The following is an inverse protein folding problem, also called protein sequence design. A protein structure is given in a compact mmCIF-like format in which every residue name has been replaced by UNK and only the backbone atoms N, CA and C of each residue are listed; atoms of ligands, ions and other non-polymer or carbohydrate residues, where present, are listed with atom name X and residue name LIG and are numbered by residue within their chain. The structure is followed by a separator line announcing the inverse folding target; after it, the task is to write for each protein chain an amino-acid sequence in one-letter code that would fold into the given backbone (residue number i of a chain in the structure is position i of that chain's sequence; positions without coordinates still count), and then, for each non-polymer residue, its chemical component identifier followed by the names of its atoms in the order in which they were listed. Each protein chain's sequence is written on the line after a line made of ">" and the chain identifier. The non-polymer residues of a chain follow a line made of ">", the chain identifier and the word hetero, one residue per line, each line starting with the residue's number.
data_IF_157091619680
#
_entry.id   IF_157091619680
#
_cell.length_a   1.000
_cell.length_b   1.000
_cell.length_c   1.000
_cell.angle_alpha   90.00
_cell.angle_beta   90.00
_cell.angle_gamma   90.00
#
_symmetry.space_group_name_H-M   'P 1'
#
loop_
_entity.id
_entity.type
_entity.pdbx_description
1 polymer ?
#
# COMPACT_ATOMS: atom_id res chain seq x y z
N UNK A 1 -22.85 12.78 -27.70
CA UNK A 1 -21.77 11.91 -27.16
C UNK A 1 -22.31 11.22 -25.79
N UNK A 2 -21.66 10.24 -25.34
CA UNK A 2 -22.52 9.81 -24.42
C UNK A 2 -22.02 10.20 -22.83
N UNK A 3 -22.92 11.37 -22.20
CA UNK A 3 -22.62 11.33 -21.00
C UNK A 3 -22.46 10.59 -19.75
N UNK A 4 -21.86 10.79 -18.84
CA UNK A 4 -21.80 9.72 -17.99
C UNK A 4 -21.86 10.55 -16.36
N UNK A 5 -22.64 10.06 -15.71
CA UNK A 5 -23.18 10.31 -14.25
C UNK A 5 -21.77 10.32 -13.10
N UNK A 6 -21.45 11.90 -12.73
CA UNK A 6 -20.45 11.67 -11.80
C UNK A 6 -20.73 11.80 -10.58
N UNK A 7 -20.35 11.95 -9.47
CA UNK A 7 -20.80 12.22 -7.88
C UNK A 7 -19.84 12.86 -7.38
N UNK A 8 -20.17 14.59 -6.94
CA UNK A 8 -19.25 15.71 -6.51
C UNK A 8 -18.49 14.66 -5.19
N UNK A 9 -19.17 14.05 -4.20
CA UNK A 9 -18.48 13.35 -3.01
C UNK A 9 -17.26 12.58 -3.93
N UNK A 10 -17.57 12.06 -4.75
CA UNK A 10 -16.01 10.97 -5.46
C UNK A 10 -15.34 11.76 -5.84
N UNK A 11 -15.65 12.78 -6.61
CA UNK A 11 -14.29 14.03 -7.26
C UNK A 11 -13.55 14.32 -6.31
N UNK A 12 -14.41 15.15 -4.82
CA UNK A 12 -13.86 15.66 -3.98
C UNK A 12 -12.93 14.44 -3.24
N UNK A 13 -13.44 13.37 -2.63
CA UNK A 13 -12.26 12.31 -2.69
C UNK A 13 -11.61 11.76 -3.43
N UNK A 14 -11.47 11.86 -4.62
CA UNK A 14 -10.34 11.91 -5.71
C UNK A 14 -9.21 12.84 -5.48
N UNK A 15 -9.50 14.36 -5.50
CA UNK A 15 -8.58 14.93 -5.24
C UNK A 15 -8.03 14.84 -3.74
N UNK A 16 -8.71 14.86 -2.59
CA UNK A 16 -8.05 14.51 -1.75
C UNK A 16 -6.83 13.46 -1.70
N UNK A 17 -7.67 12.20 -2.21
CA UNK A 17 -6.37 10.91 -2.33
C UNK A 17 -5.51 11.21 -2.73
N UNK A 18 -5.44 11.87 -3.94
CA UNK A 18 -4.50 11.95 -5.06
C UNK A 18 -3.47 13.67 -4.57
N UNK A 19 -3.99 14.20 -3.77
CA UNK A 19 -3.62 15.41 -2.64
C UNK A 19 -3.42 16.74 -3.76
N UNK A 20 -4.11 16.70 -4.52
CA UNK A 20 -4.21 17.21 -5.99
C UNK A 20 -4.77 18.71 -5.66
N UNK A 21 -3.85 19.69 -6.40
CA UNK A 21 -4.49 21.12 -5.92
C UNK A 21 -5.94 21.03 -7.09
N UNK A 22 -7.01 21.23 -6.81
CA UNK A 22 -8.12 21.68 -7.38
C UNK A 22 -7.65 22.92 -8.80
N UNK A 23 -7.16 24.09 -8.56
CA UNK A 23 -6.94 25.23 -8.95
C UNK A 23 -5.71 24.40 -10.18
N UNK A 24 -4.76 23.63 -10.18
CA UNK A 24 -4.18 23.39 -11.00
C UNK A 24 -4.51 22.20 -12.03
N UNK A 25 -5.50 21.80 -11.97
CA UNK A 25 -6.54 20.71 -12.44
C UNK A 25 -7.35 21.23 -12.96
N UNK A 26 -7.88 22.81 -12.68
CA UNK A 26 -8.86 23.75 -13.93
C UNK A 26 -8.28 24.42 -14.41
N UNK A 27 -6.48 24.63 -14.33
CA UNK A 27 -5.94 25.07 -15.75
C UNK A 27 -5.41 24.71 -16.70
N UNK A 28 -6.29 22.84 -16.52
CA UNK A 28 -6.36 22.12 -17.71
C UNK A 28 -7.59 22.72 -18.90
N UNK A 29 -6.95 22.61 -20.13
CA UNK A 29 -7.89 22.75 -21.49
C UNK A 29 -8.99 21.77 -21.22
N UNK A 30 -10.32 22.26 -21.11
CA UNK A 30 -11.65 21.93 -21.21
C UNK A 30 -11.78 21.83 -19.39
N UNK A 31 -11.35 21.40 -18.47
CA UNK A 31 -11.67 21.40 -16.60
C UNK A 31 -11.54 22.96 -15.79
N UNK A 32 -12.07 24.19 -16.54
CA UNK A 32 -12.16 25.59 -15.79
C UNK A 32 -13.55 25.56 -15.00
N UNK A 33 -14.30 24.66 -15.01
CA UNK A 33 -14.92 24.78 -14.46
C UNK A 33 -14.81 23.38 -12.96
N UNK A 34 -13.84 22.98 -13.13
CA UNK A 34 -13.68 21.62 -12.04
C UNK A 34 -13.65 22.24 -10.66
N UNK A 35 -13.72 23.38 -10.16
CA UNK A 35 -14.14 23.45 -8.60
C UNK A 35 -15.33 23.96 -8.28
N UNK A 36 -16.13 24.29 -9.47
CA UNK A 36 -17.73 24.35 -9.47
C UNK A 36 -18.17 22.85 -8.97
N UNK A 37 -17.71 22.15 -9.90
CA UNK A 37 -18.19 20.68 -10.07
C UNK A 37 -17.91 19.96 -8.44
N UNK A 38 -16.68 20.38 -7.78
CA UNK A 38 -16.19 19.95 -6.36
C UNK A 38 -17.21 20.85 -5.38
N UNK A 39 -17.94 21.79 -5.97
CA UNK A 39 -19.00 22.04 -5.26
C UNK A 39 -20.49 21.84 -5.03
N UNK A 40 -20.89 21.88 -6.23
CA UNK A 40 -22.07 20.89 -6.52
C UNK A 40 -22.42 20.00 -5.42
N UNK A 41 -23.96 19.90 -5.31
CA UNK A 41 -24.66 18.60 -4.13
C UNK A 41 -25.43 17.82 -5.51
N UNK A 42 -25.16 18.56 -6.38
CA UNK A 42 -26.44 17.53 -7.34
C UNK A 42 -24.91 16.54 -8.06
N UNK A 43 -25.62 15.30 -8.61
CA UNK A 43 -24.72 14.42 -9.64
C UNK A 43 -24.59 15.27 -10.74
N UNK A 44 -23.18 15.09 -11.62
CA UNK A 44 -23.08 16.03 -13.01
C UNK A 44 -22.80 14.82 -13.77
N UNK A 45 -23.22 15.66 -15.39
CA UNK A 45 -22.93 14.66 -16.34
C UNK A 45 -21.62 15.06 -17.15
N UNK A 46 -20.97 14.37 -17.40
CA UNK A 46 -19.51 15.05 -17.63
C UNK A 46 -19.31 13.58 -18.95
N UNK A 47 -18.66 14.39 -20.18
CA UNK A 47 -18.43 13.74 -20.91
C UNK A 47 -17.30 12.68 -21.04
N UNK A 48 -17.35 11.42 -21.64
CA UNK A 48 -16.09 10.68 -21.28
C UNK A 48 -14.66 11.04 -21.42
N UNK A 49 -14.48 11.90 -22.13
CA UNK A 49 -13.29 12.90 -22.70
C UNK A 49 -12.90 13.68 -21.43
N UNK A 50 -13.69 14.53 -20.68
CA UNK A 50 -13.07 14.88 -19.81
C UNK A 50 -13.29 14.60 -18.47
N UNK A 51 -14.09 13.34 -18.17
CA UNK A 51 -13.25 12.37 -17.31
C UNK A 51 -12.26 12.16 -16.95
N UNK A 52 -11.80 11.34 -18.27
CA UNK A 52 -10.50 10.80 -19.26
C UNK A 52 -9.52 11.56 -17.95
N UNK A 53 -9.60 13.09 -18.85
CA UNK A 53 -8.93 14.28 -18.43
C UNK A 53 -8.77 14.87 -17.42
N UNK A 54 -9.77 14.58 -16.27
CA UNK A 54 -9.62 14.32 -14.83
C UNK A 54 -8.92 13.53 -14.17
N UNK A 55 -8.99 11.76 -14.44
CA UNK A 55 -8.64 10.46 -14.32
C UNK A 55 -6.82 10.96 -14.11
N UNK A 56 -6.44 11.46 -15.40
CA UNK A 56 -4.89 11.38 -15.98
C UNK A 56 -4.48 13.05 -15.11
N UNK A 57 -5.32 13.82 -14.91
CA UNK A 57 -4.90 15.24 -14.01
C UNK A 57 -5.07 14.55 -12.17
N UNK A 58 -5.59 14.08 -11.77
CA UNK A 58 -5.50 13.20 -10.39
C UNK A 58 -4.72 12.18 -10.60
N UNK A 59 -4.42 11.31 -11.49
CA UNK A 59 -3.85 10.39 -11.52
C UNK A 59 -4.88 9.17 -11.27
N UNK A 60 -5.99 9.26 -11.05
CA UNK A 60 -6.74 8.25 -11.00
C UNK A 60 -7.80 7.10 -11.75
N UNK A 61 -7.39 6.05 -11.92
CA UNK A 61 -8.49 5.14 -12.51
C UNK A 61 -9.70 5.70 -13.14
N UNK A 62 -10.44 5.75 -14.20
CA UNK A 62 -11.55 5.68 -14.58
C UNK A 62 -12.80 5.13 -13.77
N UNK A 63 -12.42 4.06 -13.59
CA UNK A 63 -13.25 3.14 -12.87
C UNK A 63 -13.56 3.51 -11.32
N UNK A 64 -12.88 4.57 -10.71
CA UNK A 64 -12.77 4.80 -9.47
C UNK A 64 -13.41 6.43 -9.45
N UNK A 65 -13.93 6.98 -11.00
CA UNK A 65 -14.45 8.31 -10.87
C UNK A 65 -15.88 8.60 -11.08
N UNK A 66 -16.38 6.66 -11.78
CA UNK A 66 -17.49 6.94 -11.98
C UNK A 66 -18.32 6.01 -10.64
N UNK A 67 -17.95 5.40 -9.66
CA UNK A 67 -18.64 5.49 -8.31
C UNK A 67 -19.35 6.28 -7.95
N UNK A 68 -20.65 5.79 -7.60
CA UNK A 68 -21.78 6.23 -6.94
C UNK A 68 -21.66 6.46 -5.57
N UNK A 69 -20.66 6.05 -4.83
CA UNK A 69 -20.07 5.75 -3.44
C UNK A 69 -18.63 5.76 -3.28
N UNK A 70 -18.18 6.90 -2.27
CA UNK A 70 -17.06 6.77 -2.30
C UNK A 70 -16.26 5.60 -1.49
N UNK A 71 -15.30 4.67 -2.13
CA UNK A 71 -14.54 3.68 -1.70
C UNK A 71 -14.59 3.88 -0.12
N UNK A 72 -14.84 2.94 0.86
CA UNK A 72 -13.95 2.73 2.11
C UNK A 72 -12.66 2.92 2.20
N UNK A 73 -11.91 3.70 2.49
CA UNK A 73 -10.60 3.47 3.04
C UNK A 73 -10.38 2.46 3.55
N UNK A 74 -10.04 1.14 3.25
CA UNK A 74 -9.54 0.65 4.17
C UNK A 74 -8.19 1.21 4.65
N UNK A 75 -7.60 1.57 5.95
CA UNK A 75 -6.51 2.51 6.19
C UNK A 75 -5.89 0.72 6.31
N UNK A 76 -4.79 0.41 5.23
CA UNK A 76 -4.02 -0.19 4.94
C UNK A 76 -3.33 -0.35 6.40
N UNK A 77 -3.00 -1.34 7.01
CA UNK A 77 -2.66 -1.16 8.51
C UNK A 77 -1.21 -0.90 7.86
N UNK A 78 -0.72 -0.06 7.50
CA UNK A 78 1.13 0.58 7.49
C UNK A 78 1.95 0.28 8.44
N UNK A 79 3.00 -0.74 8.66
CA UNK A 79 3.41 -0.59 9.50
C UNK A 79 4.16 0.74 9.87
N UNK A 80 3.99 1.47 11.21
CA UNK A 80 4.47 2.25 11.73
C UNK A 80 5.73 2.55 11.65
N UNK A 81 6.26 3.17 10.60
CA UNK A 81 7.55 3.34 10.18
C UNK A 81 8.03 4.62 11.46
N UNK A 82 8.89 4.34 12.15
CA UNK A 82 9.88 4.56 13.08
C UNK A 82 10.49 6.29 12.21
N UNK A 83 9.52 7.44 12.39
CA UNK A 83 9.60 8.70 11.78
C UNK A 83 11.19 9.25 12.65
N UNK A 84 11.69 10.30 12.43
CA UNK A 84 12.28 10.72 12.96
C UNK A 84 11.69 11.82 14.40
N UNK A 85 11.87 11.63 15.62
CA UNK A 85 10.95 12.21 16.72
C UNK A 85 9.57 11.63 16.98
N UNK A 86 9.26 10.15 16.54
CA UNK A 86 7.72 9.54 16.47
C UNK A 86 6.71 9.88 16.25
N UNK A 87 6.47 10.86 15.12
CA UNK A 87 5.75 11.89 14.77
C UNK A 87 4.75 11.07 13.63
N UNK A 88 3.73 10.26 14.14
CA UNK A 88 2.84 9.57 12.93
C UNK A 88 2.58 10.82 11.62
N UNK A 89 3.67 10.71 10.43
CA UNK A 89 2.85 11.43 9.25
C UNK A 89 1.81 10.36 8.58
N UNK A 90 1.08 10.79 7.69
CA UNK A 90 0.22 10.14 7.07
C UNK A 90 1.16 9.57 5.88
N UNK A 91 1.39 8.58 5.10
CA UNK A 91 2.46 8.31 3.83
C UNK A 91 1.56 8.90 3.07
N UNK A 92 2.27 9.46 2.01
CA UNK A 92 2.39 9.83 0.94
C UNK A 92 1.26 9.11 -0.36
N UNK A 93 0.24 9.44 -1.22
CA UNK A 93 -0.08 8.42 -2.35
C UNK A 93 1.03 7.83 -2.53
N UNK A 94 1.84 8.07 -3.58
CA UNK A 94 3.07 7.60 -3.73
C UNK A 94 3.76 6.30 -3.01
N UNK A 95 3.88 6.57 -1.85
CA UNK A 95 4.28 5.44 -0.82
C UNK A 95 3.30 4.33 -0.56
N UNK A 96 1.98 4.84 -0.75
CA UNK A 96 0.70 3.95 -0.56
C UNK A 96 0.64 3.25 -1.67
N UNK A 97 1.12 3.92 -2.99
CA UNK A 97 1.00 3.20 -4.26
C UNK A 97 2.25 2.38 -4.50
N UNK A 98 3.19 2.77 -4.01
CA UNK A 98 4.64 1.38 -3.69
C UNK A 98 4.17 0.23 -2.56
N UNK A 99 3.86 0.42 -2.02
CA UNK A 99 3.45 -0.57 -0.51
C UNK A 99 2.47 -1.44 -1.45
N UNK A 100 1.50 -1.55 -2.08
CA UNK A 100 0.60 -1.95 -2.64
C UNK A 100 1.36 -2.51 -3.57
N UNK A 101 2.02 -1.98 -4.41
CA UNK A 101 2.93 -2.63 -5.68
C UNK A 101 3.41 -4.07 -5.13
N UNK A 102 4.30 -3.32 -3.67
CA UNK A 102 4.99 -4.11 -3.01
C UNK A 102 4.53 -5.88 -2.20
N UNK A 103 3.08 -4.99 -2.03
CA UNK A 103 2.36 -6.22 -1.52
C UNK A 103 1.93 -7.40 -2.14
N UNK A 104 1.39 -6.91 -3.64
CA UNK A 104 1.11 -7.84 -4.38
C UNK A 104 2.05 -8.66 -4.99
N UNK A 105 3.38 -8.54 -5.18
CA UNK A 105 4.74 -8.88 -5.63
C UNK A 105 5.10 -9.63 -4.56
N UNK A 106 4.91 -9.88 -3.24
CA UNK A 106 4.62 -10.37 -2.28
C UNK A 106 3.99 -11.54 -2.41
N UNK A 107 2.71 -11.31 -2.44
CA UNK A 107 1.81 -12.41 -2.73
C UNK A 107 1.97 -13.04 -3.91
N UNK A 108 2.40 -12.76 -5.19
CA UNK A 108 2.63 -13.69 -5.86
C UNK A 108 3.38 -14.46 -5.69
N UNK A 109 5.05 -13.65 -5.08
CA UNK A 109 5.78 -14.79 -4.86
C UNK A 109 5.44 -15.55 -4.09
N UNK A 110 4.21 -15.96 -2.69
CA UNK A 110 4.55 -16.41 -1.86
C UNK A 110 3.60 -17.48 -2.57
N UNK A 111 2.43 -17.50 -3.53
CA UNK A 111 1.94 -18.41 -4.34
C UNK A 111 3.15 -19.00 -5.24
N UNK A 112 3.30 -18.85 -6.27
CA UNK A 112 4.72 -19.36 -6.48
C UNK A 112 5.63 -20.31 -5.81
N UNK A 113 6.40 -19.89 -4.67
CA UNK A 113 6.77 -20.47 -3.37
C UNK A 113 6.17 -21.73 -3.30
N UNK A 114 4.54 -21.44 -3.21
CA UNK A 114 3.63 -22.41 -2.48
C UNK A 114 3.65 -23.52 -3.26
N UNK A 115 3.23 -23.13 -4.94
CA UNK A 115 2.92 -24.25 -6.10
C UNK A 115 4.57 -24.98 -6.16
N UNK A 116 5.73 -24.78 -6.05
CA UNK A 116 6.87 -25.33 -6.09
C UNK A 116 7.08 -26.08 -4.97
N UNK A 117 6.28 -26.46 -3.71
CA UNK A 117 6.23 -27.30 -2.93
C UNK A 117 7.07 -26.16 -1.77
N UNK A 118 7.82 -25.10 -2.17
CA UNK A 118 8.22 -24.59 -0.72
C UNK A 118 7.45 -24.26 0.41
N UNK A 119 7.42 -24.39 1.84
CA UNK A 119 6.22 -24.04 2.63
C UNK A 119 6.80 -22.73 2.85
N UNK A 120 5.88 -22.14 4.23
CA UNK A 120 6.61 -21.25 4.73
C UNK A 120 7.05 -21.05 5.93
N UNK A 121 8.10 -20.19 5.82
CA UNK A 121 9.05 -20.58 6.84
C UNK A 121 8.05 -20.34 8.39
N UNK A 122 8.19 -21.65 9.11
CA UNK A 122 7.57 -21.98 10.22
C UNK A 122 8.28 -21.14 11.40
N UNK A 123 9.18 -20.12 11.25
CA UNK A 123 10.39 -19.65 12.33
C UNK A 123 8.98 -18.50 12.56
N UNK A 124 8.53 -18.04 11.33
CA UNK A 124 8.06 -16.34 11.45
C UNK A 124 6.85 -16.62 11.91
N UNK A 125 6.73 -15.59 13.52
CA UNK A 125 5.19 -16.02 13.55
C UNK A 125 4.83 -17.36 14.55
N UNK A 126 5.92 -17.83 14.80
CA UNK A 126 5.79 -19.30 15.40
C UNK A 126 6.20 -18.72 17.03
N UNK A 127 6.16 -17.60 17.42
CA UNK A 127 6.25 -17.15 19.15
C UNK A 127 5.48 -16.43 19.83
N UNK A 128 4.95 -16.29 20.76
CA UNK A 128 4.03 -15.14 21.09
C UNK A 128 4.85 -13.99 21.11
N UNK A 129 4.00 -13.10 20.95
CA UNK A 129 4.53 -11.46 21.17
C UNK A 129 5.17 -11.06 22.07
N UNK A 130 4.51 -11.98 23.74
CA UNK A 130 5.34 -11.61 25.05
C UNK A 130 6.31 -12.35 25.55
N UNK A 131 6.97 -13.52 24.50
CA UNK A 131 8.14 -14.07 24.78
C UNK A 131 9.23 -12.80 25.38
N UNK A 132 9.91 -13.55 26.56
CA UNK A 132 11.24 -12.54 26.88
C UNK A 132 12.34 -13.46 25.75
N UNK A 133 13.30 -12.29 25.52
CA UNK A 133 14.50 -11.91 24.37
C UNK A 133 15.52 -13.33 24.59
N UNK A 134 15.51 -13.56 26.33
CA UNK A 134 16.16 -15.16 26.52
C UNK A 134 15.46 -15.83 25.81
N UNK A 135 14.19 -16.38 26.07
CA UNK A 135 13.94 -17.43 25.48
C UNK A 135 13.32 -17.50 24.15
N UNK A 136 13.02 -16.58 23.19
CA UNK A 136 12.95 -16.22 21.97
C UNK A 136 14.11 -16.93 21.30
N UNK A 137 15.25 -16.26 21.88
CA UNK A 137 16.62 -16.58 21.06
C UNK A 137 17.37 -18.65 21.53
N UNK A 138 16.57 -18.80 22.65
CA UNK A 138 16.16 -20.44 22.59
C UNK A 138 15.68 -21.01 21.91
N UNK A 139 14.71 -20.42 22.07
CA UNK A 139 13.52 -21.24 20.82
C UNK A 139 13.66 -20.82 19.23
N UNK A 140 15.05 -19.83 18.52
CA UNK A 140 15.23 -19.86 17.48
C UNK A 140 16.66 -20.87 17.35
N UNK A 141 17.12 -21.06 18.58
CA UNK A 141 18.15 -21.78 18.48
C UNK A 141 17.79 -23.76 18.37
N UNK A 142 16.99 -23.70 19.35
CA UNK A 142 16.42 -25.31 18.98
C UNK A 142 16.00 -25.16 17.60
N UNK A 143 15.06 -24.45 17.24
CA UNK A 143 13.99 -24.30 15.24
C UNK A 143 15.48 -24.62 14.39
N UNK A 144 16.82 -24.02 14.76
CA UNK A 144 17.36 -24.06 13.70
C UNK A 144 18.73 -24.72 14.08
N UNK A 145 18.39 -25.68 15.05
CA UNK A 145 19.17 -26.94 14.99
C UNK A 145 20.48 -26.65 15.41
N UNK A 146 20.63 -24.84 16.34
CA UNK A 146 22.25 -24.96 16.42
C UNK A 146 22.57 -25.36 17.92
N UNK A 147 23.60 -25.95 18.14
CA UNK A 147 24.64 -26.20 19.01
C UNK A 147 24.84 -24.94 20.12
N UNK A 148 25.17 -25.07 21.12
CA UNK A 148 25.86 -24.34 22.31
C UNK A 148 27.44 -23.29 21.78
N UNK A 149 27.75 -24.28 20.57
CA UNK A 149 29.54 -23.80 20.54
C UNK A 149 29.66 -23.74 18.83
N UNK A 150 28.52 -23.88 18.54
CA UNK A 150 28.30 -23.26 16.40
C UNK A 150 28.95 -22.31 16.08
N UNK A 151 29.39 -20.81 17.14
CA UNK A 151 29.56 -19.88 16.91
C UNK A 151 31.40 -19.61 16.98
N UNK A 152 31.44 -20.99 17.97
CA UNK A 152 32.79 -20.92 18.55
C UNK A 152 34.10 -21.47 17.48
N UNK A 153 33.21 -22.85 16.40
CA UNK A 153 34.17 -23.52 15.80
C UNK A 153 33.88 -22.79 14.14
N UNK A 154 33.63 -22.22 13.99
CA UNK A 154 33.52 -21.75 12.40
C UNK A 154 33.77 -20.44 12.50
N UNK A 155 34.29 -20.39 11.00
CA UNK A 155 34.49 -18.47 10.65
C UNK A 155 32.82 -18.55 10.44
N UNK A 156 32.61 -16.81 10.40
CA UNK A 156 31.91 -16.25 9.78
C UNK A 156 30.58 -16.87 8.82
N UNK A 157 31.51 -17.04 7.17
CA UNK A 157 31.43 -17.59 6.29
C UNK A 157 30.55 -19.26 6.81
N UNK A 158 30.96 -19.94 7.13
CA UNK A 158 30.69 -21.60 7.35
C UNK A 158 29.43 -21.15 8.42
N UNK A 159 29.21 -20.24 9.62
CA UNK A 159 28.44 -20.08 10.45
C UNK A 159 27.09 -19.64 9.34
N UNK A 160 27.56 -18.77 8.67
CA UNK A 160 26.04 -18.51 7.27
C UNK A 160 25.61 -19.41 6.96
N UNK A 161 26.82 -20.17 6.35
CA UNK A 161 25.94 -21.59 5.15
C UNK A 161 25.81 -22.92 6.05
N UNK A 162 25.87 -22.91 7.80
CA UNK A 162 25.13 -24.06 8.25
C UNK A 162 23.88 -23.58 8.95
N UNK A 163 23.00 -22.36 8.77
CA UNK A 163 21.97 -21.51 9.02
C UNK A 163 20.90 -21.45 7.57
N UNK A 164 21.83 -21.77 6.04
CA UNK A 164 21.31 -21.80 4.98
C UNK A 164 20.57 -23.07 4.86
#
# INVERSE_FOLDING_TARGET
>A
MAEITVYPATLRWAVKTSNADPAAVAARRGLADFPEWLSSSEPLRLSFSKLSDIGKALQMPFGSLVRSSVPEQHEDELVQYRTIKNHGVEPSRDLRDVIRLMRNRQDWAKDELSARGLDENQLVGSVASDISAEELGKAIREKLQLDDAWYARKTVEEQFRYIR
#
